data_IF_031319580370
#
_entry.id   IF_031319580370
#
_cell.length_a   1.000
_cell.length_b   1.000
_cell.length_c   1.000
_cell.angle_alpha   90.00
_cell.angle_beta   90.00
_cell.angle_gamma   90.00
#
_symmetry.space_group_name_H-M   'P 1'
#
loop_
_entity.id
_entity.type
_entity.pdbx_description
1 polymer ?
#
# COMPACT_ATOMS: atom_id res chain seq x y z
N UNK A 1 -31.91 49.73 -67.19
CA UNK A 1 -31.32 49.35 -65.59
C UNK A 1 -31.33 48.12 -65.38
N UNK A 2 -29.85 47.87 -65.21
CA UNK A 2 -30.11 45.86 -65.24
C UNK A 2 -29.34 45.44 -63.45
N UNK A 3 -30.44 45.22 -62.63
CA UNK A 3 -29.87 45.19 -61.61
C UNK A 3 -29.55 43.68 -61.24
N UNK A 4 -27.74 44.05 -60.97
CA UNK A 4 -27.07 42.78 -61.11
C UNK A 4 -27.08 42.04 -59.23
N UNK A 5 -27.60 40.67 -58.76
CA UNK A 5 -27.87 40.16 -58.00
C UNK A 5 -26.27 39.57 -57.71
N UNK A 6 -25.81 39.81 -56.07
CA UNK A 6 -24.66 38.95 -56.12
C UNK A 6 -24.83 37.85 -55.31
N UNK A 7 -24.27 36.74 -55.77
CA UNK A 7 -24.11 35.19 -54.95
C UNK A 7 -23.51 35.54 -54.03
N UNK A 8 -24.19 35.47 -52.74
CA UNK A 8 -23.46 34.46 -51.90
C UNK A 8 -23.10 33.29 -51.09
N UNK A 9 -21.91 33.03 -51.72
CA UNK A 9 -21.10 31.62 -51.71
C UNK A 9 -21.14 31.43 -50.24
N UNK A 10 -22.11 30.49 -49.27
CA UNK A 10 -22.05 29.81 -48.18
C UNK A 10 -21.14 28.73 -47.93
N UNK A 11 -19.87 29.17 -47.06
CA UNK A 11 -18.70 28.42 -47.00
C UNK A 11 -19.01 27.60 -46.04
N UNK A 12 -19.47 25.93 -45.81
CA UNK A 12 -20.04 25.32 -44.87
C UNK A 12 -18.64 24.53 -44.44
N UNK A 13 -18.29 25.01 -43.63
CA UNK A 13 -17.14 24.43 -42.36
C UNK A 13 -17.36 23.37 -42.39
N UNK A 14 -17.23 22.26 -42.55
CA UNK A 14 -17.50 20.76 -41.83
C UNK A 14 -16.20 20.59 -40.61
N UNK A 15 -16.55 20.99 -39.44
CA UNK A 15 -15.77 20.67 -38.16
C UNK A 15 -15.62 19.26 -38.13
N UNK A 16 -15.10 18.17 -38.45
CA UNK A 16 -14.88 16.97 -38.08
C UNK A 16 -14.50 16.19 -36.44
N UNK A 17 -15.31 16.60 -35.86
CA UNK A 17 -15.33 16.52 -34.29
C UNK A 17 -14.45 14.91 -34.32
N UNK A 18 -13.33 14.90 -34.73
CA UNK A 18 -12.68 13.37 -34.30
C UNK A 18 -12.99 13.26 -32.69
N UNK A 19 -13.90 12.15 -32.09
CA UNK A 19 -14.10 11.47 -31.05
C UNK A 19 -12.51 11.03 -30.74
N UNK A 20 -11.54 11.57 -29.82
CA UNK A 20 -10.82 10.80 -29.18
C UNK A 20 -10.86 9.46 -28.58
N UNK A 21 -11.24 8.27 -28.96
CA UNK A 21 -10.84 7.02 -28.17
C UNK A 21 -10.28 7.39 -27.11
N UNK A 22 -10.85 7.34 -25.65
CA UNK A 22 -9.51 7.00 -24.61
C UNK A 22 -9.20 6.05 -24.87
N UNK A 23 -7.95 5.27 -24.76
CA UNK A 23 -7.99 3.57 -24.71
C UNK A 23 -8.26 3.59 -23.49
N UNK A 24 -8.43 2.66 -23.06
CA UNK A 24 -8.55 1.85 -21.61
C UNK A 24 -7.29 2.27 -20.84
N UNK A 25 -7.58 2.91 -19.73
CA UNK A 25 -6.49 2.72 -18.54
C UNK A 25 -5.49 1.25 -18.50
N UNK A 26 -3.94 1.38 -18.59
CA UNK A 26 -3.63 0.37 -18.36
C UNK A 26 -2.77 0.35 -16.67
N UNK A 27 -2.63 -0.12 -15.88
CA UNK A 27 -1.78 -0.18 -14.49
C UNK A 27 -0.96 -1.28 -14.76
N UNK A 28 -0.01 -0.94 -15.82
CA UNK A 28 1.24 -1.92 -15.58
C UNK A 28 2.13 -1.29 -14.98
N UNK A 29 3.31 -2.15 -14.53
CA UNK A 29 4.27 -1.64 -13.97
C UNK A 29 4.31 -0.36 -13.45
N UNK A 30 3.43 -0.11 -13.02
CA UNK A 30 3.47 1.54 -11.77
C UNK A 30 4.16 1.63 -10.95
N UNK A 31 4.90 2.55 -10.61
CA UNK A 31 5.87 2.62 -9.20
C UNK A 31 4.95 2.54 -7.98
N UNK A 32 5.31 2.09 -6.70
CA UNK A 32 4.61 2.10 -5.68
C UNK A 32 4.88 3.59 -4.99
N UNK A 33 3.87 4.20 -4.31
CA UNK A 33 3.53 5.83 -3.71
C UNK A 33 3.25 5.57 -2.28
N UNK A 34 3.77 5.98 -1.18
CA UNK A 34 3.38 6.32 -0.36
C UNK A 34 2.12 7.13 0.34
N UNK A 35 1.18 6.36 -0.21
CA UNK A 35 0.14 7.94 0.25
C UNK A 35 -1.02 7.71 1.18
N UNK A 36 -1.30 7.26 2.17
CA UNK A 36 -2.14 6.70 3.15
C UNK A 36 -3.39 8.18 2.93
N UNK A 37 -4.65 7.95 3.86
CA UNK A 37 -5.69 8.74 4.06
C UNK A 37 -5.86 8.84 5.42
N UNK A 38 -5.12 7.82 5.88
CA UNK A 38 -5.51 7.91 7.27
C UNK A 38 -4.24 8.10 8.36
N UNK A 39 -4.35 8.62 9.18
CA UNK A 39 -2.90 8.87 10.45
C UNK A 39 -3.12 7.44 11.26
N UNK A 40 -1.83 7.45 11.72
CA UNK A 40 -1.19 6.25 12.91
C UNK A 40 -2.45 6.69 14.42
N UNK A 41 -2.67 7.86 14.97
CA UNK A 41 -3.65 8.31 15.63
C UNK A 41 -5.10 8.11 15.25
N UNK A 42 -5.79 8.18 14.23
CA UNK A 42 -6.79 7.92 13.88
C UNK A 42 -7.45 6.31 13.77
N UNK A 43 -6.49 5.68 13.75
CA UNK A 43 -6.61 4.18 13.97
C UNK A 43 -6.85 4.01 14.84
N UNK A 44 -6.78 4.36 16.45
CA UNK A 44 -7.25 3.55 17.36
C UNK A 44 -5.81 4.03 18.43
N UNK A 45 -6.17 4.75 19.79
CA UNK A 45 -5.29 4.83 20.81
C UNK A 45 -3.94 3.29 20.99
N UNK A 46 -2.67 3.82 21.16
CA UNK A 46 -1.50 2.66 21.49
C UNK A 46 -1.71 2.87 22.61
N UNK A 47 -1.65 1.80 23.13
CA UNK A 47 -1.27 1.20 24.89
C UNK A 47 0.24 1.21 24.37
N UNK A 48 1.08 1.36 24.17
CA UNK A 48 2.48 0.96 24.56
C UNK A 48 2.90 0.86 26.28
N UNK A 49 2.02 0.57 27.20
CA UNK A 49 2.47 0.85 28.49
C UNK A 49 3.29 -0.60 29.18
N UNK A 50 3.42 -1.68 28.15
CA UNK A 50 3.67 -2.91 28.41
C UNK A 50 4.94 -3.08 27.67
N UNK A 51 5.09 -1.75 26.70
CA UNK A 51 6.61 -2.12 25.94
C UNK A 51 7.84 -1.29 26.67
N UNK A 52 9.03 -1.86 26.15
CA UNK A 52 9.70 -1.04 26.93
C UNK A 52 10.43 -0.49 25.96
N UNK A 53 10.51 1.03 25.61
CA UNK A 53 10.58 1.80 24.63
C UNK A 53 11.94 2.33 24.32
N UNK A 54 13.00 1.79 25.54
CA UNK A 54 14.02 2.04 24.71
C UNK A 54 15.07 1.11 24.53
N UNK A 55 14.30 0.08 23.83
CA UNK A 55 14.74 -1.24 23.53
C UNK A 55 14.90 -0.98 21.94
N UNK A 56 16.14 -1.27 21.26
CA UNK A 56 16.42 -0.33 20.43
C UNK A 56 16.17 -1.70 18.73
N UNK A 57 15.06 -1.37 17.98
CA UNK A 57 14.81 -2.34 17.38
C UNK A 57 15.51 -2.29 15.72
N UNK A 58 16.33 -2.92 15.38
CA UNK A 58 16.63 -3.10 14.18
C UNK A 58 15.61 -3.78 13.45
N UNK A 59 15.32 -3.15 11.74
CA UNK A 59 14.49 -3.75 10.97
C UNK A 59 15.01 -4.65 9.87
N UNK A 60 15.43 -5.65 9.89
CA UNK A 60 16.02 -6.05 8.68
C UNK A 60 14.72 -6.08 7.19
N UNK A 61 15.63 -5.96 5.76
CA UNK A 61 14.36 -6.16 5.16
C UNK A 61 13.63 -7.55 4.90
N UNK A 62 12.19 -6.49 4.94
CA UNK A 62 10.98 -8.03 4.28
C UNK A 62 11.61 -8.53 3.25
N UNK A 63 11.56 -10.32 3.20
CA UNK A 63 11.67 -10.90 2.04
C UNK A 63 10.37 -11.20 1.45
N UNK A 64 9.85 -10.81 -0.03
CA UNK A 64 8.68 -10.63 -0.77
C UNK A 64 8.47 -12.64 -1.07
N UNK A 65 7.33 -12.98 -0.65
CA UNK A 65 7.54 -14.54 -0.44
C UNK A 65 6.20 -14.64 -1.02
N UNK A 66 5.71 -13.28 -2.14
CA UNK A 66 4.62 -13.81 -2.83
C UNK A 66 4.58 -14.49 -3.67
N UNK A 67 3.56 -15.32 -4.57
CA UNK A 67 3.61 -16.17 -5.89
C UNK A 67 3.99 -14.88 -7.35
N UNK A 68 3.17 -13.93 -6.80
CA UNK A 68 3.43 -12.71 -7.72
C UNK A 68 4.35 -11.87 -7.23
N UNK A 69 5.45 -11.21 -7.53
CA UNK A 69 5.58 -10.10 -7.02
C UNK A 69 5.11 -9.10 -7.29
N UNK A 70 4.96 -8.76 -8.79
CA UNK A 70 4.98 -7.65 -9.89
C UNK A 70 3.15 -7.12 -9.58
N UNK A 71 2.15 -8.31 -9.01
CA UNK A 71 1.06 -7.94 -8.86
C UNK A 71 0.58 -7.65 -7.65
N UNK A 72 0.14 -6.45 -7.56
CA UNK A 72 -0.32 -5.51 -6.50
C UNK A 72 -2.10 -5.19 -6.11
N UNK A 73 -2.94 -5.98 -7.33
CA UNK A 73 -4.25 -5.79 -7.53
C UNK A 73 -4.36 -6.27 -8.82
N UNK A 74 -5.96 -6.82 -8.53
CA UNK A 74 -6.99 -6.86 -9.48
C UNK A 74 -8.31 -6.09 -9.38
N UNK A 75 -8.54 -5.30 -10.57
CA UNK A 75 -9.68 -5.40 -10.49
C UNK A 75 -11.18 -5.97 -11.32
N UNK A 76 -12.03 -6.88 -10.56
CA UNK A 76 -12.74 -8.07 -11.43
C UNK A 76 -14.38 -7.63 -11.44
N UNK A 77 -14.48 -6.18 -11.24
CA UNK A 77 -16.23 -6.23 -11.95
C UNK A 77 -16.25 -6.40 -12.82
N UNK A 78 -15.53 -6.96 -14.28
CA UNK A 78 -16.09 -7.71 -15.49
C UNK A 78 -15.08 -8.87 -14.76
N UNK A 79 -16.08 -9.97 -14.05
CA UNK A 79 -15.34 -11.38 -14.10
C UNK A 79 -14.77 -11.89 -15.42
N UNK A 80 -15.26 -11.88 -16.04
CA UNK A 80 -14.94 -12.11 -17.99
C UNK A 80 -13.69 -11.89 -18.34
N UNK A 81 -13.57 -10.23 -17.92
CA UNK A 81 -12.31 -9.42 -17.89
C UNK A 81 -11.97 -8.81 -17.29
N UNK A 82 -10.73 -9.46 -16.33
CA UNK A 82 -10.75 -8.93 -14.85
C UNK A 82 -9.09 -8.05 -15.66
N UNK A 83 -8.81 -7.34 -14.55
CA UNK A 83 -7.86 -6.33 -14.96
C UNK A 83 -6.69 -6.13 -14.09
N UNK A 84 -5.45 -6.67 -14.02
CA UNK A 84 -4.45 -6.81 -13.27
C UNK A 84 -3.77 -5.57 -12.65
N UNK A 85 -3.06 -4.86 -11.70
CA UNK A 85 -2.36 -3.83 -11.95
C UNK A 85 -0.87 -4.30 -11.24
N UNK A 86 -0.04 -4.45 -12.11
CA UNK A 86 0.70 -4.14 -11.68
C UNK A 86 2.15 -3.46 -11.21
N UNK A 87 3.36 -3.51 -10.54
CA UNK A 87 4.39 -2.82 -9.87
C UNK A 87 5.59 -2.76 -10.43
N UNK A 88 6.54 -2.44 -11.41
CA UNK A 88 7.89 -2.23 -11.20
C UNK A 88 8.91 -1.91 -9.76
N UNK A 89 8.21 -1.67 -8.92
CA UNK A 89 8.80 -1.25 -7.60
C UNK A 89 9.21 -2.53 -6.67
N UNK A 90 10.23 -2.68 -6.07
CA UNK A 90 10.47 -3.33 -5.02
C UNK A 90 9.46 -3.40 -3.73
N UNK A 91 8.93 -4.66 -3.76
CA UNK A 91 7.63 -4.64 -2.87
C UNK A 91 8.21 -4.66 -1.43
N UNK A 92 9.26 -5.65 -1.47
CA UNK A 92 9.76 -5.49 -0.43
C UNK A 92 10.74 -4.07 0.52
N UNK A 93 11.47 -3.72 0.04
CA UNK A 93 11.75 -2.76 0.24
C UNK A 93 10.36 -1.28 0.37
N UNK A 94 9.68 -1.17 -0.32
CA UNK A 94 8.65 -0.49 0.11
C UNK A 94 7.79 -0.66 1.44
N UNK A 95 7.25 -2.39 1.30
CA UNK A 95 7.04 -2.37 2.84
C UNK A 95 7.83 -2.21 3.73
N UNK A 96 8.92 -2.92 4.36
CA UNK A 96 10.28 -2.01 5.30
C UNK A 96 10.20 -1.05 5.72
N UNK A 97 10.28 0.34 4.72
CA UNK A 97 10.94 1.44 4.42
C UNK A 97 9.17 1.77 5.50
N UNK A 98 8.10 1.62 5.29
CA UNK A 98 7.06 2.67 5.45
C UNK A 98 6.95 1.68 6.89
N UNK A 99 6.75 0.00 6.90
CA UNK A 99 6.76 -0.17 8.46
C UNK A 99 7.72 0.37 9.69
N UNK A 100 8.95 0.67 9.29
CA UNK A 100 10.13 1.21 9.88
C UNK A 100 9.59 2.76 10.55
N UNK A 101 9.22 3.55 9.40
CA UNK A 101 8.72 4.66 9.65
C UNK A 101 7.57 4.84 10.84
N UNK A 102 6.63 4.06 10.18
CA UNK A 102 5.12 3.72 11.16
C UNK A 102 5.42 3.41 12.36
N UNK A 103 6.30 2.52 12.84
CA UNK A 103 6.59 2.20 14.04
C UNK A 103 7.30 3.17 15.07
N UNK A 104 8.29 4.01 14.04
CA UNK A 104 9.02 4.98 14.67
C UNK A 104 8.21 6.12 15.04
N UNK A 105 6.91 6.38 14.07
CA UNK A 105 6.18 7.00 14.60
C UNK A 105 5.09 6.97 15.57
N UNK A 106 5.14 5.50 16.05
CA UNK A 106 4.45 4.94 17.30
C UNK A 106 5.22 4.73 18.31
N UNK A 107 6.25 5.44 18.14
CA UNK A 107 7.14 5.29 19.68
C UNK A 107 7.98 4.53 20.28
N UNK A 108 8.24 3.03 19.05
CA UNK A 108 9.18 2.33 19.14
C UNK A 108 10.83 3.28 18.90
N UNK A 109 11.79 2.68 18.97
CA UNK A 109 13.02 3.22 18.88
C UNK A 109 13.71 1.94 17.79
N UNK A 110 13.14 3.04 16.65
CA UNK A 110 14.20 2.36 15.51
C UNK A 110 15.38 2.24 15.00
N UNK A 111 16.65 1.77 14.89
CA UNK A 111 17.51 1.81 14.57
C UNK A 111 18.09 1.36 13.29
N UNK A 112 18.93 1.69 12.42
CA UNK A 112 19.48 1.14 11.01
C UNK A 112 20.45 0.65 11.00
N UNK A 113 21.34 0.42 12.11
CA UNK A 113 22.50 -0.69 12.74
C UNK A 113 21.79 -1.40 13.52
N UNK A 114 22.90 -2.39 13.74
CA UNK A 114 22.37 -3.44 15.02
C UNK A 114 21.75 -2.91 15.88
N UNK A 115 20.54 -3.53 16.24
CA UNK A 115 19.59 -3.15 17.68
C UNK A 115 19.97 -3.87 19.22
N UNK A 116 19.22 -3.83 19.93
CA UNK A 116 19.07 -5.06 21.13
C UNK A 116 18.07 -5.94 20.67
N UNK A 117 17.76 -6.03 19.75
CA UNK A 117 16.24 -7.34 19.39
C UNK A 117 16.67 -6.98 17.72
N UNK A 118 16.59 -7.52 17.00
CA UNK A 118 16.18 -7.42 15.65
C UNK A 118 14.56 -8.56 15.09
N UNK A 119 13.79 -7.31 13.91
CA UNK A 119 12.66 -8.03 13.59
C UNK A 119 12.82 -8.23 12.26
N UNK A 120 12.82 -9.71 11.73
CA UNK A 120 12.59 -9.85 10.55
C UNK A 120 11.62 -10.45 10.36
N UNK A 121 11.03 -10.70 8.58
CA UNK A 121 10.11 -11.26 8.43
C UNK A 121 9.96 -11.33 6.98
N UNK A 122 8.42 -11.90 6.52
CA UNK A 122 8.30 -12.18 4.93
C UNK A 122 6.62 -11.44 5.09
N UNK A 123 6.66 -10.94 3.55
CA UNK A 123 5.58 -10.12 2.77
C UNK A 123 4.86 -12.05 2.43
N UNK A 124 3.35 -12.11 3.05
CA UNK A 124 2.38 -12.83 2.43
C UNK A 124 1.85 -12.79 1.77
N UNK A 125 1.13 -11.28 1.54
CA UNK A 125 -0.02 -11.04 1.34
C UNK A 125 0.48 -9.35 0.98
N UNK A 126 0.29 -8.69 -0.15
CA UNK A 126 -0.24 -7.05 -0.42
C UNK A 126 -0.87 -6.85 -1.73
N UNK A 127 -1.95 -6.69 -1.49
CA UNK A 127 -2.36 -6.83 -2.61
C UNK A 127 -4.19 -6.07 -2.78
N UNK A 128 -4.74 -5.78 -3.83
CA UNK A 128 -5.98 -4.96 -3.65
C UNK A 128 -6.80 -5.76 -4.65
N UNK A 129 -8.46 -5.70 -4.20
CA UNK A 129 -9.30 -6.81 -4.93
C UNK A 129 -10.24 -5.38 -5.62
N UNK A 130 -10.32 -4.82 -6.44
CA UNK A 130 -11.35 -3.93 -6.97
C UNK A 130 -12.52 -4.59 -7.70
N UNK A 131 -13.59 -4.53 -6.81
CA UNK A 131 -15.03 -5.16 -7.46
C UNK A 131 -16.14 -3.70 -7.54
N UNK A 132 -16.43 -3.34 -6.00
CA UNK A 132 -17.51 -2.47 -6.10
C UNK A 132 -16.88 -1.25 -5.30
N UNK A 133 -15.93 -1.74 -4.76
CA UNK A 133 -15.03 -1.13 -3.59
C UNK A 133 -13.59 -1.24 -3.74
N UNK A 134 -12.95 -0.92 -3.51
CA UNK A 134 -11.40 -1.29 -3.29
C UNK A 134 -11.31 -1.84 -1.73
N UNK A 135 -10.46 -3.00 -1.84
CA UNK A 135 -10.27 -3.99 -0.86
C UNK A 135 -8.58 -4.29 -0.45
N UNK A 136 -8.69 -3.93 0.11
CA UNK A 136 -6.67 -3.87 0.31
C UNK A 136 -6.34 -5.28 1.58
N UNK A 137 -5.64 -6.14 1.39
CA UNK A 137 -4.48 -6.83 2.52
C UNK A 137 -3.39 -6.99 2.67
N UNK A 138 -2.92 -6.35 3.76
CA UNK A 138 -1.56 -6.84 3.81
C UNK A 138 -1.31 -7.95 4.83
N UNK A 139 -0.49 -9.16 4.88
CA UNK A 139 -0.56 -10.39 5.72
C UNK A 139 1.49 -10.35 5.48
N UNK A 140 1.71 -9.95 6.81
CA UNK A 140 3.15 -10.27 7.38
C UNK A 140 3.34 -11.56 8.38
N UNK A 141 4.64 -11.97 8.10
CA UNK A 141 4.98 -12.80 8.89
C UNK A 141 6.30 -12.13 10.01
N UNK A 142 6.29 -12.32 11.10
CA UNK A 142 7.00 -11.52 11.29
C UNK A 142 8.03 -12.14 12.79
N UNK A 143 9.10 -12.24 12.79
CA UNK A 143 10.21 -12.37 13.64
C UNK A 143 10.58 -11.69 14.77
N UNK A 144 10.52 -11.59 15.93
CA UNK A 144 11.27 -10.68 16.55
C UNK A 144 12.69 -12.03 17.62
N UNK A 145 14.08 -11.20 17.47
CA UNK A 145 15.26 -12.37 17.73
C UNK A 145 15.56 -11.41 18.61
N UNK A 146 16.65 -11.70 19.87
CA UNK A 146 17.32 -11.33 20.52
C UNK A 146 18.78 -10.82 19.77
N UNK A 147 20.38 -10.28 20.58
CA UNK A 147 21.13 -10.12 19.46
C UNK A 147 21.96 -11.57 19.45
N UNK A 148 21.68 -12.42 20.52
CA UNK A 148 21.79 -14.11 20.46
C UNK A 148 21.32 -14.98 18.91
N UNK A 149 20.44 -14.53 18.73
CA UNK A 149 19.62 -14.39 17.41
C UNK A 149 18.41 -15.60 17.91
N UNK A 150 18.73 -15.81 19.27
CA UNK A 150 17.01 -16.25 19.83
C UNK A 150 15.40 -15.98 20.04
N UNK A 151 14.81 -16.62 18.98
CA UNK A 151 13.58 -16.40 18.68
C UNK A 151 12.59 -15.83 20.41
N UNK A 152 12.42 -14.48 20.51
CA UNK A 152 11.65 -13.77 21.07
C UNK A 152 10.41 -13.50 21.43
N UNK A 153 9.87 -13.51 20.03
CA UNK A 153 8.45 -13.63 19.34
C UNK A 153 8.03 -14.10 17.98
N UNK A 154 7.39 -14.24 18.09
CA UNK A 154 7.02 -14.79 16.09
C UNK A 154 5.26 -14.95 16.08
N UNK A 155 5.04 -14.09 14.93
CA UNK A 155 3.35 -13.59 15.25
C UNK A 155 3.13 -13.23 13.08
N UNK A 156 1.66 -13.77 13.19
CA UNK A 156 0.89 -12.99 11.58
C UNK A 156 0.37 -11.56 11.90
N UNK A 157 0.53 -10.57 11.36
CA UNK A 157 0.09 -9.22 11.17
C UNK A 157 -0.39 -9.26 10.06
N UNK A 158 -2.18 -8.75 10.00
CA UNK A 158 -2.53 -8.72 9.25
C UNK A 158 -3.03 -7.20 9.38
N UNK A 159 -3.21 -6.27 7.80
CA UNK A 159 -4.02 -4.87 7.72
C UNK A 159 -4.49 -5.18 6.82
N UNK A 160 -5.91 -4.58 7.10
CA UNK A 160 -7.04 -4.30 5.75
C UNK A 160 -7.59 -2.72 5.88
N UNK A 161 -8.04 -2.69 4.60
CA UNK A 161 -8.41 -1.22 4.48
C UNK A 161 -9.88 -1.26 3.10
N UNK A 162 -10.64 -0.36 3.38
CA UNK A 162 -11.56 -0.68 2.45
C UNK A 162 -11.89 0.67 1.63
N UNK A 163 -12.12 0.93 0.26
CA UNK A 163 -12.33 2.40 -0.06
C UNK A 163 -13.59 2.66 -0.87
N UNK A 164 -14.38 3.24 -0.99
CA UNK A 164 -15.54 3.40 -2.18
C UNK A 164 -15.29 3.65 -2.85
N UNK A 165 -15.28 3.16 -4.22
CA UNK A 165 -15.11 4.06 -6.09
C UNK A 165 -14.76 2.32 -6.62
N UNK A 166 -14.56 2.99 -8.39
CA UNK A 166 -15.02 2.26 -9.45
C UNK A 166 -14.17 2.96 -10.26
N UNK A 167 -12.92 3.47 -9.90
CA UNK A 167 -12.83 4.31 -11.01
C UNK A 167 -10.80 3.52 -11.57
N UNK A 168 -10.74 2.18 -11.68
CA UNK A 168 -9.23 2.01 -11.65
C UNK A 168 -8.31 2.96 -12.07
N UNK A 169 -8.06 3.77 -10.89
CA UNK A 169 -7.22 4.83 -11.19
C UNK A 169 -6.21 4.46 -10.07
N UNK A 170 -4.65 4.85 -10.38
CA UNK A 170 -3.86 4.22 -9.54
C UNK A 170 -3.44 5.08 -7.91
N UNK A 171 -3.97 5.89 -8.37
CA UNK A 171 -3.82 6.66 -7.18
C UNK A 171 -5.17 5.96 -5.88
N UNK A 172 -6.43 5.60 -6.09
CA UNK A 172 -6.90 4.94 -5.14
C UNK A 172 -6.24 3.20 -4.65
N UNK A 173 -5.61 3.03 -5.64
CA UNK A 173 -4.54 2.10 -5.28
C UNK A 173 -3.73 2.10 -4.37
N UNK A 174 -2.68 3.26 -4.57
CA UNK A 174 -1.87 3.68 -3.92
C UNK A 174 -2.31 3.55 -1.87
N UNK A 175 -3.39 4.46 -1.94
CA UNK A 175 -4.13 5.20 -0.97
C UNK A 175 -4.68 3.62 0.11
N UNK A 176 -5.53 2.70 -0.71
CA UNK A 176 -5.56 1.33 0.06
C UNK A 176 -4.73 0.70 0.18
N UNK A 177 -3.57 0.48 -0.52
CA UNK A 177 -2.19 -0.41 -0.05
C UNK A 177 -1.30 0.83 1.26
N UNK A 178 -1.67 1.79 1.23
CA UNK A 178 -1.22 2.17 2.22
C UNK A 178 -1.08 2.76 3.58
N UNK A 179 -2.94 2.50 3.81
CA UNK A 179 -3.49 2.23 4.33
C UNK A 179 -3.84 1.05 5.06
N UNK A 180 -3.79 -0.10 4.31
CA UNK A 180 -3.37 -1.43 5.04
C UNK A 180 -2.37 -1.75 5.37
N UNK A 181 -1.26 -1.62 4.89
CA UNK A 181 0.08 -1.39 5.62
C UNK A 181 0.06 -0.53 6.70
N UNK A 182 -0.60 0.66 6.95
CA UNK A 182 -0.80 1.45 8.47
C UNK A 182 -1.37 0.42 8.70
N UNK A 183 -2.84 0.10 8.66
CA UNK A 183 -3.40 -0.35 9.95
C UNK A 183 -2.09 -2.13 10.62
N UNK A 184 -1.81 -2.77 9.44
CA UNK A 184 -0.69 -3.92 9.98
C UNK A 184 0.40 -3.37 11.22
N UNK A 185 0.85 -2.21 10.65
CA UNK A 185 1.90 -1.42 11.38
C UNK A 185 1.05 -1.16 13.17
N UNK A 186 -0.18 -0.40 12.68
CA UNK A 186 -1.04 -0.23 13.87
C UNK A 186 -1.16 -1.10 14.82
N UNK A 187 -1.34 -2.71 14.25
CA UNK A 187 -2.01 -4.03 15.33
C UNK A 187 -0.84 -4.75 15.40
N UNK A 188 0.38 -3.92 14.94
CA UNK A 188 2.05 -4.88 15.52
C UNK A 188 1.56 -3.65 16.49
N UNK A 189 2.26 -2.77 16.72
CA UNK A 189 2.22 -1.71 17.64
C UNK A 189 1.66 -2.17 18.97
N UNK A 190 0.13 -2.73 18.65
CA UNK A 190 -0.84 -2.99 19.65
C UNK A 190 -1.08 -4.15 20.21
N UNK A 191 -0.05 -5.38 19.59
CA UNK A 191 0.09 -6.71 20.06
C UNK A 191 1.15 -6.67 21.44
N UNK A 192 0.17 -7.26 21.89
CA UNK A 192 0.36 -7.35 23.60
C UNK A 192 1.18 -8.34 23.65
N UNK A 193 1.82 -9.56 22.86
CA UNK A 193 2.73 -10.74 22.74
C UNK A 193 3.84 -9.99 22.43
N UNK A 194 3.80 -8.97 21.49
CA UNK A 194 4.71 -8.19 21.14
C UNK A 194 5.86 -7.59 21.59
N UNK A 195 4.32 -7.10 22.98
CA UNK A 195 5.25 -5.54 23.70
C UNK A 195 5.94 -6.09 25.07
N UNK A 196 5.62 -7.45 25.32
CA UNK A 196 5.99 -8.51 26.31
C UNK A 196 6.96 -8.93 25.89
N UNK A 197 7.53 -9.28 24.45
CA UNK A 197 8.61 -9.48 24.01
C UNK A 197 10.03 -8.52 24.42
N UNK A 198 9.43 -7.54 24.24
CA UNK A 198 10.09 -6.33 24.38
C UNK A 198 10.78 -6.03 25.54
N UNK A 199 9.86 -6.60 26.65
CA UNK A 199 10.21 -6.13 28.12
C UNK A 199 11.22 -7.33 28.59
N UNK A 200 10.90 -8.04 27.88
CA UNK A 200 12.06 -9.57 28.88
C UNK A 200 13.00 -9.41 28.30
N UNK A 201 13.72 -8.37 27.55
CA UNK A 201 15.03 -8.38 26.32
C UNK A 201 16.05 -7.28 27.38
#
# INVERSE_FOLDING_TARGET
MSYRVPAIALLVCLIASGAATARPAVLENIPLKWSPTSTLAEMGPLDLSAADLSVKVHVEPLVDTRQNPTLIAQNTEKPDKPRSVTTSSDVGGFVTEHLKDTLRAGGLTIVDDAGDVTLSGEIRQFFVNEVNVYRGEVSLVLHLKDAAGKELWTGVIVGDAERFGRSYRADNYYEVLSDTLLRAAHNLLTNAAFHQALEKH
#
